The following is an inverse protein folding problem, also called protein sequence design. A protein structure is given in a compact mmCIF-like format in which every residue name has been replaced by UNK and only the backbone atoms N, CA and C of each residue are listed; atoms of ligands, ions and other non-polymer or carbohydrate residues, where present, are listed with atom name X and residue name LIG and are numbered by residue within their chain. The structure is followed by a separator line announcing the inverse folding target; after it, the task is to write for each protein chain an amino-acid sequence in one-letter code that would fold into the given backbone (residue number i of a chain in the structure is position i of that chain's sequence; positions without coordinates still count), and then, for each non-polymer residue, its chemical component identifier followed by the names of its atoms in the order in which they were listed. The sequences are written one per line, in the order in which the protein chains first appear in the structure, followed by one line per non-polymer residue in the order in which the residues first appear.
data_IF_896587785856
#
_entry.id   IF_896587785856
#
_cell.length_a   1.000
_cell.length_b   1.000
_cell.length_c   1.000
_cell.angle_alpha   90.00
_cell.angle_beta   90.00
_cell.angle_gamma   90.00
#
_symmetry.space_group_name_H-M   'P 1'
#
loop_
_entity.id
_entity.type
_entity.pdbx_description
1 polymer ?
#
# COMPACT_ATOMS: atom_id res chain seq x y z
N UNK A 1 -45.05 6.47 24.46
CA UNK A 1 -43.67 6.84 23.64
C UNK A 1 -42.87 7.22 23.93
N UNK A 2 -41.53 6.86 24.40
CA UNK A 2 -40.41 7.79 24.67
C UNK A 2 -39.10 7.68 23.51
N UNK A 3 -38.99 8.73 22.67
CA UNK A 3 -37.96 8.90 22.06
C UNK A 3 -36.38 8.89 22.18
N UNK A 4 -35.64 8.22 22.21
CA UNK A 4 -34.50 8.26 22.48
C UNK A 4 -33.82 8.91 21.03
N UNK A 5 -32.54 9.91 21.62
CA UNK A 5 -31.98 10.50 20.25
C UNK A 5 -30.72 9.49 20.10
N UNK A 6 -30.05 9.30 18.80
CA UNK A 6 -29.20 8.36 18.71
C UNK A 6 -27.84 8.70 19.24
N UNK A 7 -27.35 8.12 19.97
CA UNK A 7 -25.73 8.43 20.13
C UNK A 7 -25.10 8.85 19.02
N UNK A 8 -24.48 9.96 18.69
CA UNK A 8 -23.61 10.49 17.45
C UNK A 8 -22.08 10.73 18.16
N UNK A 9 -21.82 10.17 19.28
CA UNK A 9 -20.50 10.29 20.06
C UNK A 9 -19.47 9.03 19.34
N UNK A 10 -17.95 9.94 19.21
CA UNK A 10 -17.15 9.30 18.88
C UNK A 10 -17.02 7.73 20.04
N UNK A 11 -16.79 6.50 19.62
CA UNK A 11 -16.09 6.01 20.78
C UNK A 11 -15.14 5.74 20.50
N UNK A 12 -13.95 5.36 22.25
CA UNK A 12 -12.63 4.88 21.67
C UNK A 12 -12.51 3.33 21.12
N UNK A 13 -11.99 3.60 20.25
CA UNK A 13 -11.54 2.43 19.18
C UNK A 13 -10.42 1.14 19.96
N UNK A 14 -11.45 0.05 19.68
CA UNK A 14 -10.98 -1.47 20.38
C UNK A 14 -10.48 -2.33 19.42
N UNK A 15 -9.84 -3.42 19.96
CA UNK A 15 -9.86 -4.92 19.21
C UNK A 15 -8.32 -4.20 18.39
N UNK A 16 -7.82 -2.89 18.35
CA UNK A 16 -6.24 -3.06 17.43
C UNK A 16 -5.42 -3.96 17.70
N UNK A 17 -5.39 -4.70 16.24
CA UNK A 17 -4.42 -5.78 16.30
C UNK A 17 -3.48 -5.60 15.26
N UNK A 18 -2.39 -6.08 15.35
CA UNK A 18 -1.36 -5.57 14.22
C UNK A 18 -0.63 -7.31 13.76
N UNK A 19 -0.01 -7.87 12.46
CA UNK A 19 0.41 -8.39 11.96
C UNK A 19 0.49 -8.41 10.77
N UNK A 20 2.34 -9.07 10.61
CA UNK A 20 2.86 -8.76 8.70
C UNK A 20 2.40 -7.38 8.37
N UNK A 21 2.80 -6.17 9.24
CA UNK A 21 2.61 -5.14 8.61
C UNK A 21 1.32 -4.82 8.31
N UNK A 22 0.33 -5.61 8.65
CA UNK A 22 -1.69 -5.04 8.78
C UNK A 22 -1.75 -4.72 10.09
N UNK A 23 -2.81 -3.52 10.13
CA UNK A 23 -3.17 -2.93 11.50
C UNK A 23 -4.78 -3.44 11.08
N UNK A 24 -5.41 -3.62 12.08
CA UNK A 24 -6.72 -4.10 12.09
C UNK A 24 -7.34 -3.77 13.00
N UNK A 25 -8.54 -3.57 13.31
CA UNK A 25 -9.38 -2.79 14.68
C UNK A 25 -10.75 -2.98 14.80
N UNK A 26 -12.23 -2.71 14.89
CA UNK A 26 -12.92 -2.73 15.35
C UNK A 26 -13.83 -1.28 14.94
N UNK A 27 -14.93 -1.48 14.09
CA UNK A 27 -15.72 0.00 13.80
C UNK A 27 -15.93 0.72 14.90
N UNK A 28 -16.19 1.79 14.49
CA UNK A 28 -17.62 2.62 14.81
C UNK A 28 -18.06 3.51 13.96
N UNK A 29 -19.36 3.38 14.42
CA UNK A 29 -20.70 3.29 13.43
C UNK A 29 -20.85 4.77 13.25
N UNK A 30 -20.40 5.62 13.80
CA UNK A 30 -19.97 6.93 13.98
C UNK A 30 -18.97 7.82 13.25
N UNK A 31 -17.91 7.22 12.88
CA UNK A 31 -16.73 7.59 12.50
C UNK A 31 -16.67 7.58 10.73
N UNK A 32 -16.47 8.53 10.02
CA UNK A 32 -16.01 8.62 8.98
C UNK A 32 -14.47 8.36 8.24
N UNK A 33 -13.93 8.21 9.19
CA UNK A 33 -13.03 7.61 8.90
C UNK A 33 -11.65 7.41 10.69
N UNK A 34 -10.78 6.80 9.94
CA UNK A 34 -9.37 6.72 11.48
C UNK A 34 -8.40 7.46 10.96
N UNK A 35 -7.81 7.76 11.98
CA UNK A 35 -6.57 7.77 12.30
C UNK A 35 -5.19 7.27 13.13
N UNK A 36 -4.47 6.83 12.57
CA UNK A 36 -3.43 5.84 13.33
C UNK A 36 -1.92 7.10 13.30
N UNK A 37 -1.46 5.88 14.37
CA UNK A 37 -0.98 7.21 15.49
C UNK A 37 0.50 5.84 15.13
N UNK A 38 1.95 6.04 15.37
CA UNK A 38 2.79 4.99 15.52
C UNK A 38 3.78 6.03 16.34
N UNK A 39 4.16 5.19 17.42
CA UNK A 39 5.41 5.89 18.08
C UNK A 39 6.29 4.41 18.70
N UNK A 40 7.35 5.05 18.85
CA UNK A 40 8.67 3.93 19.36
C UNK A 40 8.68 3.67 20.65
N UNK A 41 9.26 2.52 21.49
CA UNK A 41 9.67 2.50 22.90
C UNK A 41 9.52 3.73 23.86
N UNK A 42 10.66 4.61 22.86
CA UNK A 42 11.24 5.68 23.58
C UNK A 42 10.53 7.17 23.45
N UNK A 43 8.60 6.73 22.84
CA UNK A 43 7.60 7.75 22.83
C UNK A 43 8.26 8.93 21.65
N UNK A 44 8.56 8.34 20.45
CA UNK A 44 9.04 9.77 19.23
C UNK A 44 8.21 8.86 18.64
N UNK A 45 7.28 9.78 17.74
CA UNK A 45 6.01 9.71 17.27
C UNK A 45 6.58 10.14 15.68
N UNK A 46 6.02 8.60 14.86
CA UNK A 46 6.06 8.59 13.34
C UNK A 46 4.78 9.01 12.65
N UNK A 47 5.19 9.72 11.83
CA UNK A 47 4.70 10.55 10.85
C UNK A 47 4.54 10.34 9.03
N UNK A 48 3.36 10.29 8.33
CA UNK A 48 3.15 9.63 6.94
C UNK A 48 3.89 11.47 6.44
N UNK A 49 3.41 12.38 6.80
CA UNK A 49 4.16 13.32 6.04
C UNK A 49 4.24 14.57 7.36
N UNK A 50 4.64 16.34 7.21
CA UNK A 50 4.44 17.05 7.66
C UNK A 50 2.93 17.79 7.20
N UNK A 51 2.41 18.66 7.97
CA UNK A 51 1.74 19.92 7.24
C UNK A 51 2.22 21.14 6.67
N UNK A 52 1.68 21.66 5.97
CA UNK A 52 2.42 23.03 4.92
C UNK A 52 3.55 23.61 5.83
N UNK A 53 2.87 23.74 6.84
CA UNK A 53 3.72 24.96 7.41
C UNK A 53 4.56 24.37 8.28
N UNK A 54 4.61 22.98 8.10
CA UNK A 54 6.26 21.91 9.16
C UNK A 54 6.18 22.07 10.64
N UNK A 55 4.70 22.68 11.18
CA UNK A 55 5.09 22.81 12.14
C UNK A 55 4.03 21.79 13.36
N UNK A 56 3.20 20.82 12.08
CA UNK A 56 3.38 19.39 12.64
C UNK A 56 3.50 18.23 11.89
N UNK A 57 3.67 17.11 12.61
CA UNK A 57 3.11 15.81 11.56
C UNK A 57 2.12 15.64 11.72
N UNK A 58 1.41 14.87 10.15
CA UNK A 58 0.17 13.83 10.24
C UNK A 58 0.06 12.55 9.87
N UNK A 59 -0.78 12.36 10.57
CA UNK A 59 -0.95 10.91 10.68
C UNK A 59 -1.66 10.16 9.48
N UNK A 60 -1.34 9.43 9.27
CA UNK A 60 -2.10 8.61 8.52
C UNK A 60 -3.60 8.52 8.42
N UNK A 61 -4.83 9.02 7.28
CA UNK A 61 -6.08 8.76 7.37
C UNK A 61 -6.86 7.45 6.45
N UNK A 62 -7.53 6.59 6.78
CA UNK A 62 -7.96 5.68 6.20
C UNK A 62 -9.52 5.50 6.84
N UNK A 63 -10.73 5.42 5.39
CA UNK A 63 -11.75 5.25 6.25
C UNK A 63 -12.23 3.56 6.40
N UNK A 64 -11.29 2.70 6.11
CA UNK A 64 -11.94 1.33 6.48
C UNK A 64 -11.49 1.19 7.75
N UNK A 65 -11.68 0.18 8.18
CA UNK A 65 -10.70 -0.76 9.53
C UNK A 65 -9.97 -1.26 9.46
N UNK A 66 -9.24 -1.33 8.68
CA UNK A 66 -7.51 -2.11 8.10
C UNK A 66 -6.67 -1.57 7.30
N UNK A 67 -5.42 -1.01 7.39
CA UNK A 67 -4.61 -0.23 7.00
C UNK A 67 -2.92 -1.61 6.56
N UNK A 68 -2.78 -1.55 5.27
CA UNK A 68 -1.36 -1.86 5.54
C UNK A 68 -0.49 -1.18 5.76
N UNK A 69 0.71 -1.29 5.99
CA UNK A 69 2.07 -0.33 6.25
C UNK A 69 3.43 -0.54 5.86
N UNK A 70 4.11 0.18 5.64
CA UNK A 70 5.41 -0.24 5.42
C UNK A 70 6.15 0.62 5.55
N UNK A 71 7.66 0.11 6.14
CA UNK A 71 8.43 1.08 6.50
C UNK A 71 9.02 2.26 5.65
N UNK A 72 8.71 2.43 4.87
CA UNK A 72 9.01 3.69 4.32
C UNK A 72 8.25 4.38 4.58
N UNK A 73 6.90 4.14 4.65
CA UNK A 73 6.08 5.24 4.58
C UNK A 73 6.11 6.75 5.94
N UNK A 74 6.96 6.23 6.78
CA UNK A 74 6.80 6.41 8.19
C UNK A 74 8.10 7.31 8.61
N UNK A 75 8.14 9.06 8.77
CA UNK A 75 9.17 9.73 9.52
C UNK A 75 9.02 10.04 10.94
N UNK A 76 10.16 9.86 11.22
CA UNK A 76 10.27 10.86 12.82
C UNK A 76 10.99 12.11 12.46
N UNK A 77 10.38 12.95 13.38
CA UNK A 77 11.10 14.62 13.42
C UNK A 77 11.35 14.93 14.38
N UNK A 78 12.31 16.03 14.56
CA UNK A 78 12.57 16.64 15.34
C UNK A 78 12.03 18.42 15.13
N UNK A 79 12.23 19.04 16.33
CA UNK A 79 12.36 20.51 15.70
C UNK A 79 13.04 21.41 16.18
N UNK A 80 13.45 21.35 14.68
CA UNK A 80 14.60 22.72 14.85
C UNK A 80 14.22 24.23 14.88
N UNK A 81 14.12 25.41 15.56
CA UNK A 81 13.33 26.67 15.50
C UNK A 81 11.89 27.15 15.34
N UNK A 82 11.42 25.79 16.06
CA UNK A 82 9.48 25.79 15.90
C UNK A 82 9.27 25.07 14.31
N UNK A 83 10.08 24.14 13.61
CA UNK A 83 9.96 23.93 12.38
C UNK A 83 10.40 22.40 12.47
N UNK A 84 9.56 21.04 12.04
CA UNK A 84 9.67 20.27 12.38
C UNK A 84 10.75 19.73 10.78
N UNK A 85 11.85 18.87 11.19
CA UNK A 85 13.17 18.09 10.49
C UNK A 85 13.09 16.99 10.43
N UNK A 86 13.29 15.86 9.58
CA UNK A 86 13.48 14.59 9.37
C UNK A 86 14.94 14.34 10.57
N UNK A 87 14.43 13.66 11.50
CA UNK A 87 15.88 13.02 12.22
C UNK A 87 16.44 11.94 11.35
N UNK A 88 17.53 12.05 11.39
CA UNK A 88 18.83 11.66 10.12
C UNK A 88 19.47 10.61 10.91
N UNK A 89 19.98 9.53 10.42
CA UNK A 89 21.10 8.63 11.15
C UNK A 89 22.58 9.35 10.68
N UNK A 90 23.24 9.49 11.71
CA UNK A 90 24.59 10.63 11.67
C UNK A 90 25.55 9.38 10.72
N UNK A 91 25.34 7.94 10.86
CA UNK A 91 26.07 7.48 10.04
C UNK A 91 25.81 6.99 8.43
N UNK A 92 24.83 6.94 8.13
CA UNK A 92 24.39 7.36 6.57
C UNK A 92 23.88 8.32 6.00
N UNK A 93 23.20 9.07 7.00
CA UNK A 93 22.73 11.03 6.30
C UNK A 93 20.69 10.11 5.94
N UNK A 94 20.63 9.12 6.27
CA UNK A 94 19.27 8.51 5.72
C UNK A 94 18.24 8.81 7.03
N UNK A 95 17.20 9.26 6.33
CA UNK A 95 16.09 9.72 7.49
C UNK A 95 15.69 8.42 8.46
N UNK A 96 15.47 8.55 9.82
CA UNK A 96 14.96 7.69 10.55
C UNK A 96 13.47 6.92 10.10
N UNK A 97 13.30 6.06 9.88
CA UNK A 97 12.03 5.18 9.16
C UNK A 97 11.73 5.17 10.19
N UNK A 98 10.47 4.18 10.64
CA UNK A 98 9.30 3.39 11.54
C UNK A 98 9.76 2.04 11.05
N UNK A 99 9.61 0.88 12.12
CA UNK A 99 8.94 -0.45 11.86
C UNK A 99 10.84 -1.15 11.16
N UNK A 100 11.63 -0.33 12.10
CA UNK A 100 13.13 -0.97 11.95
C UNK A 100 13.33 -2.69 12.85
N UNK A 101 13.67 -3.81 11.92
CA UNK A 101 13.94 -4.85 12.37
C UNK A 101 14.40 -4.86 13.80
N UNK A 102 13.45 -5.90 14.64
CA UNK A 102 13.70 -6.36 16.39
C UNK A 102 13.36 -5.45 16.66
N UNK A 103 12.90 -4.06 16.31
CA UNK A 103 12.00 -2.99 17.15
C UNK A 103 11.02 -3.28 17.76
N UNK A 104 10.09 -1.94 18.48
CA UNK A 104 9.46 -2.48 19.00
C UNK A 104 8.36 -1.14 18.50
N UNK A 105 6.91 -0.90 18.14
CA UNK A 105 6.60 0.22 18.06
C UNK A 105 4.61 -0.10 18.63
N UNK A 106 4.93 1.10 18.84
CA UNK A 106 2.94 1.06 19.97
C UNK A 106 2.09 1.67 19.15
N UNK A 107 0.93 1.33 18.36
CA UNK A 107 0.26 1.07 17.17
C UNK A 107 -0.99 1.71 17.93
N UNK A 108 -1.67 2.65 17.55
CA UNK A 108 -2.88 3.20 18.03
C UNK A 108 -3.86 4.21 17.30
N UNK A 109 -4.89 3.73 17.37
CA UNK A 109 -6.08 4.29 16.13
C UNK A 109 -7.11 5.11 16.74
N UNK A 110 -7.84 6.61 16.27
CA UNK A 110 -8.87 7.22 16.78
C UNK A 110 -9.66 7.45 15.47
N UNK A 111 -10.94 7.36 16.11
CA UNK A 111 -12.21 7.90 15.25
C UNK A 111 -12.10 9.18 14.99
N UNK A 112 -12.68 9.67 12.97
CA UNK A 112 -12.42 10.90 13.01
C UNK A 112 -13.50 11.15 12.57
N UNK A 113 -14.88 12.08 12.81
CA UNK A 113 -16.37 12.42 11.79
C UNK A 113 -15.95 13.86 11.75
N UNK A 114 -16.47 14.22 10.44
CA UNK A 114 -16.90 15.50 10.02
C UNK A 114 -18.20 16.02 10.73
N UNK A 115 -17.75 17.66 11.69
CA UNK A 115 -19.37 17.86 12.09
C UNK A 115 -20.43 18.68 11.41
N UNK A 116 -21.59 18.84 11.51
CA UNK A 116 -22.11 19.51 10.96
C UNK A 116 -21.98 20.94 10.79
N UNK A 117 -21.03 21.28 11.39
CA UNK A 117 -20.69 22.66 10.66
C UNK A 117 -19.14 22.76 9.97
N UNK A 118 -18.85 21.23 9.11
CA UNK A 118 -18.03 20.83 8.25
C UNK A 118 -16.53 20.99 9.22
N UNK A 119 -16.65 20.40 10.48
CA UNK A 119 -14.94 20.64 11.61
C UNK A 119 -14.82 19.06 11.91
N UNK A 120 -13.73 18.81 12.08
CA UNK A 120 -13.57 17.66 12.35
C UNK A 120 -13.83 16.93 13.49
N UNK A 121 -14.10 16.48 14.45
CA UNK A 121 -14.52 15.90 15.81
C UNK A 121 -13.53 14.54 15.66
N UNK A 122 -12.51 14.37 17.03
CA UNK A 122 -11.59 13.27 16.78
C UNK A 122 -12.13 12.45 18.05
N UNK A 123 -12.24 11.30 17.95
CA UNK A 123 -12.30 10.59 19.46
C UNK A 123 -11.08 10.23 19.93
N UNK A 124 -10.85 9.82 21.10
CA UNK A 124 -10.43 9.41 22.03
C UNK A 124 -9.19 8.14 21.32
N UNK A 125 -7.59 8.16 21.57
CA UNK A 125 -7.13 7.40 20.93
C UNK A 125 -7.27 5.87 21.38
N UNK A 126 -7.15 4.78 20.92
CA UNK A 126 -7.55 3.22 21.59
C UNK A 126 -6.11 3.39 21.85
N UNK A 127 -6.37 1.92 23.09
CA UNK A 127 -4.64 1.63 23.59
C UNK A 127 -4.12 1.24 22.70
N UNK A 128 -2.99 1.36 23.24
CA UNK A 128 -1.96 1.01 22.09
C UNK A 128 -1.38 -0.76 22.21
N UNK A 129 -1.49 -0.97 20.77
CA UNK A 129 -0.94 -2.28 20.42
C UNK A 129 0.42 -2.25 19.99
N UNK A 130 1.51 -3.03 20.96
CA UNK A 130 3.09 -3.40 21.08
C UNK A 130 2.86 -4.15 19.81
N UNK A 131 3.43 -3.86 18.71
CA UNK A 131 3.83 -4.03 17.71
C UNK A 131 5.42 -4.32 17.18
N UNK A 132 5.76 -5.46 17.42
CA UNK A 132 7.25 -6.07 16.96
C UNK A 132 7.51 -6.24 15.79
N UNK A 133 8.64 -5.63 15.30
CA UNK A 133 9.11 -6.13 14.12
C UNK A 133 10.14 -7.29 13.92
N UNK A 134 9.11 -7.85 13.32
CA UNK A 134 10.63 -9.66 13.26
C UNK A 134 10.90 -9.83 11.85
N UNK A 135 12.17 -10.61 11.61
CA UNK A 135 12.60 -10.36 10.54
C UNK A 135 12.11 -11.18 9.48
N UNK A 136 11.28 -11.82 10.26
CA UNK A 136 9.77 -12.49 8.95
C UNK A 136 9.06 -11.58 8.51
N UNK A 137 8.51 -10.20 9.30
CA UNK A 137 8.09 -9.18 8.55
C UNK A 137 8.49 -8.23 7.81
N UNK A 138 10.21 -8.09 7.89
CA UNK A 138 10.92 -7.51 7.11
C UNK A 138 11.29 -7.88 6.11
N UNK A 139 10.11 -8.72 5.75
CA UNK A 139 10.93 -10.25 4.44
C UNK A 139 12.22 -10.79 4.49
N UNK A 140 12.53 -11.93 3.83
CA UNK A 140 13.14 -12.80 3.31
C UNK A 140 14.10 -13.19 2.14
N UNK A 141 14.91 -13.46 1.84
CA UNK A 141 15.47 -13.50 0.15
C UNK A 141 14.82 -14.53 -0.39
N UNK A 142 13.89 -15.62 0.61
CA UNK A 142 13.20 -16.68 -0.09
C UNK A 142 12.06 -16.01 -0.97
N UNK A 143 12.22 -16.74 -2.09
CA UNK A 143 10.96 -16.52 -3.45
C UNK A 143 9.63 -16.95 -2.82
N UNK A 144 8.34 -15.83 -3.00
CA UNK A 144 7.42 -15.85 -2.56
C UNK A 144 6.93 -17.46 -3.65
N UNK A 145 6.16 -18.09 -2.35
CA UNK A 145 4.80 -18.90 -3.29
C UNK A 145 4.50 -18.65 -4.45
N UNK A 146 3.95 -19.49 -4.80
CA UNK A 146 3.00 -18.92 -6.38
C UNK A 146 1.86 -18.82 -5.57
N UNK A 147 1.13 -17.70 -6.46
CA UNK A 147 -0.55 -17.40 -6.00
C UNK A 147 -1.21 -17.95 -6.60
N UNK A 148 -2.04 -18.45 -5.63
CA UNK A 148 -3.05 -19.05 -5.97
C UNK A 148 -4.68 -18.85 -5.82
N UNK A 149 -5.73 -19.60 -6.39
CA UNK A 149 -7.36 -18.83 -6.18
C UNK A 149 -7.74 -18.25 -7.19
N UNK A 150 -6.69 -17.60 -8.19
CA UNK A 150 -7.42 -16.38 -9.09
C UNK A 150 -8.29 -16.50 -9.97
N UNK A 151 -9.25 -15.84 -9.69
CA UNK A 151 -10.08 -15.63 -10.29
C UNK A 151 -11.41 -14.55 -10.65
N UNK A 152 -11.83 -14.19 -11.44
CA UNK A 152 -12.76 -13.18 -11.46
C UNK A 152 -14.37 -13.31 -11.22
N UNK A 153 -14.41 -12.45 -10.05
CA UNK A 153 -15.40 -12.24 -9.36
C UNK A 153 -16.77 -11.75 -10.14
N UNK A 154 -17.97 -12.05 -10.45
CA UNK A 154 -19.29 -11.02 -11.39
C UNK A 154 -20.41 -11.08 -10.81
N UNK A 155 -20.32 -11.86 -9.59
CA UNK A 155 -21.62 -11.31 -8.90
C UNK A 155 -21.76 -10.35 -7.93
N UNK A 156 -20.28 -9.10 -7.99
CA UNK A 156 -20.44 -8.20 -7.32
C UNK A 156 -21.25 -7.07 -8.23
N UNK A 157 -21.25 -5.70 -8.16
CA UNK A 157 -22.11 -4.91 -8.78
C UNK A 157 -21.11 -4.60 -10.25
N UNK A 158 -19.47 -4.70 -9.67
CA UNK A 158 -18.65 -4.43 -10.38
C UNK A 158 -17.79 -5.82 -10.84
N UNK A 159 -17.40 -6.14 -11.93
CA UNK A 159 -16.41 -7.71 -12.16
C UNK A 159 -14.80 -7.22 -11.07
N UNK A 160 -14.20 -8.58 -10.39
CA UNK A 160 -13.07 -8.11 -9.69
C UNK A 160 -12.19 -8.99 -9.77
N UNK A 161 -11.08 -9.21 -10.06
CA UNK A 161 -9.93 -10.03 -10.13
C UNK A 161 -9.41 -10.47 -8.27
N UNK A 162 -9.70 -11.58 -8.24
CA UNK A 162 -9.07 -11.59 -6.75
C UNK A 162 -8.40 -13.29 -6.81
N UNK A 163 -7.76 -13.38 -5.65
CA UNK A 163 -6.77 -14.23 -5.21
C UNK A 163 -6.26 -14.80 -3.88
N UNK A 164 -5.82 -15.24 -3.40
CA UNK A 164 -5.59 -15.86 -2.04
C UNK A 164 -4.40 -15.09 -1.57
N UNK A 165 -4.85 -14.65 -0.72
CA UNK A 165 -3.50 -13.81 0.18
C UNK A 165 -2.53 -14.69 0.52
N UNK A 166 -1.55 -14.46 0.69
CA UNK A 166 -0.01 -15.30 1.07
C UNK A 166 0.45 -14.17 1.74
N UNK A 167 0.91 -14.68 3.09
CA UNK A 167 1.81 -14.37 3.85
C UNK A 167 3.43 -13.79 3.44
N UNK A 168 3.68 -12.78 4.20
CA UNK A 168 4.99 -12.43 3.95
C UNK A 168 5.68 -11.74 2.48
N UNK A 169 4.16 -11.32 1.73
CA UNK A 169 4.48 -10.40 0.63
C UNK A 169 4.11 -8.80 0.94
N UNK A 170 4.99 -8.14 0.27
CA UNK A 170 4.58 -6.96 0.20
C UNK A 170 3.61 -6.11 -0.59
N UNK A 171 3.79 -7.28 -2.07
CA UNK A 171 2.34 -5.99 -3.00
C UNK A 171 2.27 -7.18 -4.24
N UNK A 172 1.39 -7.30 -4.67
CA UNK A 172 0.77 -8.61 -5.84
C UNK A 172 1.34 -7.69 -7.58
N UNK A 173 1.61 -8.07 -8.28
CA UNK A 173 2.03 -7.45 -9.40
C UNK A 173 0.85 -8.59 -10.70
N UNK A 174 0.10 -8.06 -11.35
CA UNK A 174 -0.97 -8.29 -11.87
C UNK A 174 -0.59 -8.42 -13.45
N UNK A 175 -0.08 -9.39 -14.32
CA UNK A 175 -0.18 -9.50 -15.82
C UNK A 175 -1.48 -9.92 -16.51
N UNK A 176 -1.47 -8.85 -17.43
CA UNK A 176 -3.01 -9.21 -18.19
C UNK A 176 -2.61 -9.62 -20.04
N UNK A 177 -2.77 -10.29 -20.48
CA UNK A 177 -2.69 -10.90 -21.51
C UNK A 177 -4.03 -11.08 -22.79
N UNK A 178 -4.35 -10.78 -23.53
CA UNK A 178 -5.23 -10.59 -24.38
C UNK A 178 -5.01 -11.73 -25.32
N UNK A 179 -5.91 -12.57 -26.29
CA UNK A 179 -6.61 -13.61 -26.94
C UNK A 179 -5.10 -13.41 -27.70
N UNK A 180 -5.03 -12.69 -28.03
CA UNK A 180 -3.71 -12.50 -29.21
C UNK A 180 -1.96 -12.60 -28.76
N UNK A 181 -1.79 -13.22 -27.15
CA UNK A 181 -1.14 -13.00 -26.43
C UNK A 181 -0.28 -11.95 -25.95
N UNK A 182 -0.83 -10.58 -26.29
CA UNK A 182 -0.19 -9.41 -25.99
C UNK A 182 -0.33 -8.77 -24.58
N UNK A 183 1.06 -8.69 -23.74
CA UNK A 183 1.19 -8.26 -22.75
C UNK A 183 0.66 -6.64 -22.30
N UNK A 184 0.09 -6.69 -21.33
CA UNK A 184 -0.17 -5.33 -20.62
C UNK A 184 0.23 -4.49 -19.56
N UNK A 185 0.94 -3.82 -19.66
CA UNK A 185 2.14 -3.52 -18.54
C UNK A 185 1.55 -1.76 -18.14
N UNK A 186 2.07 -1.80 -17.30
CA UNK A 186 1.87 -0.34 -16.56
C UNK A 186 2.79 0.85 -17.20
N UNK A 187 4.13 0.25 -17.18
CA UNK A 187 5.06 0.61 -18.40
C UNK A 187 5.84 0.07 -18.99
N UNK A 188 6.79 0.58 -19.57
CA UNK A 188 8.28 -0.32 -19.99
C UNK A 188 9.20 0.66 -20.55
N UNK A 189 10.38 0.18 -20.20
CA UNK A 189 11.88 1.25 -20.66
C UNK A 189 12.40 -0.42 -21.26
N UNK A 190 13.44 0.76 -22.21
CA UNK A 190 14.56 -0.47 -22.17
C UNK A 190 16.11 -0.17 -21.32
N UNK A 191 16.53 -1.35 -21.34
CA UNK A 191 17.62 -0.78 -20.45
C UNK A 191 19.43 -1.09 -21.15
N UNK A 192 20.27 -0.84 -20.86
CA UNK A 192 21.20 -0.34 -21.57
C UNK A 192 22.15 -1.75 -21.84
N UNK A 193 21.65 -2.64 -21.46
CA UNK A 193 21.73 -4.16 -21.86
C UNK A 193 20.81 -4.24 -23.26
N UNK A 194 20.20 -3.79 -23.40
CA UNK A 194 19.07 -4.24 -24.56
C UNK A 194 18.08 -4.67 -23.89
N UNK A 195 18.11 -5.22 -22.66
CA UNK A 195 16.61 -6.11 -22.52
C UNK A 195 15.68 -5.24 -21.67
N UNK A 196 14.40 -5.49 -21.62
CA UNK A 196 13.06 -4.83 -21.30
C UNK A 196 12.92 -4.89 -20.21
N UNK A 197 12.80 -3.25 -19.34
CA UNK A 197 12.03 -3.53 -18.31
C UNK A 197 10.62 -3.20 -18.02
N UNK A 198 9.86 -4.08 -17.07
CA UNK A 198 8.40 -3.55 -17.52
C UNK A 198 7.75 -3.57 -15.98
N UNK A 199 7.09 -2.69 -16.12
CA UNK A 199 6.29 -2.60 -14.40
C UNK A 199 4.82 -2.97 -14.61
N UNK A 200 4.51 -3.94 -13.90
CA UNK A 200 3.36 -4.23 -13.50
C UNK A 200 2.27 -4.02 -13.20
N UNK A 201 1.30 -3.69 -12.99
CA UNK A 201 0.19 -3.17 -12.20
C UNK A 201 0.49 -3.54 -10.77
N UNK A 202 0.71 -2.73 -9.76
CA UNK A 202 0.75 -3.44 -8.36
C UNK A 202 -0.61 -3.20 -7.60
N UNK A 203 -0.66 -4.25 -6.80
CA UNK A 203 -1.90 -4.17 -6.27
C UNK A 203 -0.77 -4.19 -4.42
N UNK A 204 -0.93 -3.58 -3.16
CA UNK A 204 -0.35 -3.31 -2.01
C UNK A 204 -1.40 -4.92 -1.41
N UNK A 205 -0.38 -5.38 -0.40
CA UNK A 205 -0.64 -6.60 0.79
C UNK A 205 -1.66 -6.41 1.22
N UNK A 206 -3.01 -7.10 1.03
CA UNK A 206 -3.92 -6.95 1.68
C UNK A 206 -4.66 -8.24 2.27
N UNK A 207 -5.34 -8.85 3.26
CA UNK A 207 -5.60 -10.30 3.44
C UNK A 207 -6.96 -10.44 2.20
N UNK A 208 -7.40 -9.51 1.63
CA UNK A 208 -8.55 -9.70 0.56
C UNK A 208 -7.87 -9.24 -1.05
N UNK A 209 -6.63 -9.85 -1.05
CA UNK A 209 -6.09 -9.24 -1.95
C UNK A 209 -6.99 -9.25 -3.38
N UNK A 210 -7.53 -8.39 -3.87
CA UNK A 210 -8.15 -7.94 -5.21
C UNK A 210 -8.25 -6.80 -5.84
N UNK A 211 -8.64 -6.64 -6.85
CA UNK A 211 -8.83 -5.45 -8.00
C UNK A 211 -9.90 -4.86 -8.68
N UNK A 212 -11.07 -4.04 -8.65
CA UNK A 212 -11.68 -4.06 -10.12
C UNK A 212 -10.96 -4.56 -11.16
N UNK A 213 -11.97 -4.61 -12.20
CA UNK A 213 -11.41 -4.94 -13.39
C UNK A 213 -11.41 -2.82 -13.58
N UNK A 214 -12.87 -2.69 -13.86
CA UNK A 214 -12.77 -0.87 -13.91
C UNK A 214 -11.34 -0.18 -13.28
N UNK A 215 -10.65 -1.07 -12.32
CA UNK A 215 -10.04 0.17 -11.73
C UNK A 215 -8.26 -0.40 -12.69
N UNK A 216 -8.13 -1.64 -12.81
CA UNK A 216 -7.63 -2.00 -13.56
C UNK A 216 -7.34 -1.41 -15.29
N UNK A 217 -8.41 -0.94 -15.49
CA UNK A 217 -8.77 -0.62 -16.70
C UNK A 217 -8.54 1.20 -17.11
N UNK A 218 -8.21 1.87 -15.47
CA UNK A 218 -7.79 3.33 -15.46
C UNK A 218 -6.30 3.11 -15.40
N UNK A 219 -6.27 2.59 -14.35
CA UNK A 219 -5.11 2.97 -13.85
C UNK A 219 -4.31 1.74 -14.44
N UNK A 220 -4.22 0.82 -14.98
CA UNK A 220 -3.67 -0.19 -15.52
C UNK A 220 -3.16 0.86 -17.10
N UNK A 221 -2.00 1.54 -17.53
CA UNK A 221 -1.61 1.80 -18.58
C UNK A 221 -1.60 0.70 -19.34
N UNK A 222 -1.84 0.28 -20.07
CA UNK A 222 -1.76 -1.43 -21.25
C UNK A 222 -1.45 -0.83 -21.90
N UNK A 223 0.11 -0.74 -21.82
CA UNK A 223 0.80 -0.97 -22.89
C UNK A 223 1.18 -1.92 -23.88
N UNK A 224 0.78 -2.24 -25.12
CA UNK A 224 1.05 -3.69 -25.66
C UNK A 224 2.85 -3.26 -26.21
N UNK A 225 3.52 -3.84 -25.97
CA UNK A 225 5.01 -3.55 -26.33
C UNK A 225 5.29 -5.04 -27.39
N UNK A 226 5.67 -4.12 -28.38
CA UNK A 226 6.56 -5.51 -28.90
C UNK A 226 7.97 -6.15 -28.84
N UNK A 227 8.14 -7.31 -29.22
CA UNK A 227 9.05 -7.82 -28.90
C UNK A 227 10.39 -7.36 -29.69
N UNK A 228 10.38 -6.10 -30.57
CA UNK A 228 11.19 -5.56 -31.62
C UNK A 228 11.67 -4.25 -30.55
N UNK A 229 12.60 -4.46 -29.97
CA UNK A 229 13.49 -3.65 -28.78
C UNK A 229 13.99 -2.15 -29.76
N UNK A 230 13.65 -1.97 -31.27
CA UNK A 230 14.05 -0.96 -32.02
C UNK A 230 12.88 -0.10 -32.35
N UNK A 231 11.44 -0.56 -31.66
CA UNK A 231 10.05 0.03 -31.39
C UNK A 231 9.95 0.88 -30.21
N UNK A 232 10.27 2.30 -30.52
CA UNK A 232 9.62 3.08 -29.46
C UNK A 232 8.63 2.05 -27.89
N UNK A 233 8.90 2.41 -27.24
CA UNK A 233 7.84 1.40 -25.94
C UNK A 233 6.63 2.80 -25.56
N UNK A 234 7.19 3.60 -26.39
CA UNK A 234 6.20 4.87 -25.81
C UNK A 234 4.68 4.66 -27.00
N UNK A 235 3.89 3.81 -26.43
CA UNK A 235 2.85 3.23 -26.84
C UNK A 235 2.00 2.63 -28.60
N UNK A 236 2.28 1.44 -28.38
CA UNK A 236 1.11 0.95 -29.18
C UNK A 236 0.01 1.66 -29.71
N UNK A 237 -0.64 2.65 -30.31
CA UNK A 237 -1.57 3.01 -30.37
C UNK A 237 -2.32 2.89 -31.52
N UNK A 238 -3.61 2.94 -31.39
CA UNK A 238 -4.97 2.89 -32.03
C UNK A 238 -5.15 3.88 -33.24
N UNK A 239 -5.72 3.20 -34.17
CA UNK A 239 -5.76 3.86 -35.78
C UNK A 239 -6.30 5.85 -35.58
N UNK A 240 -6.93 5.73 -34.06
CA UNK A 240 -7.10 7.05 -33.84
C UNK A 240 -6.03 8.17 -33.29
N UNK A 241 -4.50 7.15 -32.78
CA UNK A 241 -3.59 7.91 -31.89
C UNK A 241 -3.60 7.54 -30.56
N UNK A 242 -4.83 6.96 -30.01
CA UNK A 242 -4.80 6.53 -28.45
C UNK A 242 -4.30 5.30 -28.07
N UNK A 243 -4.06 5.32 -27.19
CA UNK A 243 -3.05 4.24 -26.50
C UNK A 243 -4.08 2.43 -26.20
N UNK A 244 -3.65 1.85 -26.50
CA UNK A 244 -4.61 0.49 -26.86
C UNK A 244 -4.71 -0.06 -25.17
N UNK A 245 -5.75 0.11 -24.64
CA UNK A 245 -6.22 -0.47 -23.13
C UNK A 245 -6.77 -1.67 -23.29
N UNK A 246 -6.26 -2.44 -21.99
CA UNK A 246 -7.38 -3.98 -21.89
C UNK A 246 -8.25 -3.79 -21.15
N UNK A 247 -9.29 -4.60 -21.52
CA UNK A 247 -10.46 -4.85 -20.98
C UNK A 247 -11.48 -3.86 -22.59
N UNK A 248 -11.12 -4.22 -23.49
CA UNK A 248 -11.81 -3.42 -24.46
C UNK A 248 -13.23 -4.03 -24.91
N UNK A 249 -14.35 -3.83 -25.23
CA UNK A 249 -15.56 -4.84 -24.91
C UNK A 249 -15.43 -5.72 -25.92
N UNK A 250 -15.97 -6.94 -25.87
CA UNK A 250 -15.95 -8.20 -26.50
C UNK A 250 -14.88 -8.82 -26.45
N UNK A 251 -13.21 -8.63 -25.94
CA UNK A 251 -12.02 -9.25 -25.83
C UNK A 251 -12.25 -10.43 -24.79
N UNK A 252 -11.34 -10.94 -25.13
CA UNK A 252 -11.26 -12.05 -23.18
C UNK A 252 -9.42 -11.99 -23.09
N UNK A 253 -9.23 -11.41 -22.13
CA UNK A 253 -8.16 -11.55 -21.01
C UNK A 253 -7.66 -12.92 -20.09
N UNK A 254 -6.61 -13.29 -19.81
CA UNK A 254 -5.76 -13.96 -19.25
C UNK A 254 -5.19 -13.11 -18.05
N UNK A 255 -5.58 -13.18 -16.86
CA UNK A 255 -4.42 -12.54 -15.66
C UNK A 255 -4.11 -13.57 -15.17
N UNK A 256 -2.83 -13.33 -14.85
CA UNK A 256 -1.80 -13.90 -14.01
C UNK A 256 -1.10 -12.69 -12.48
N UNK A 257 -1.49 -14.06 -11.55
CA UNK A 257 -1.32 -12.68 -10.56
C UNK A 257 0.49 -13.27 -9.69
N UNK A 258 1.64 -12.85 -9.57
CA UNK A 258 2.46 -12.94 -8.80
C UNK A 258 2.51 -12.31 -7.44
N UNK A 259 3.23 -12.71 -6.19
CA UNK A 259 3.65 -11.90 -5.10
C UNK A 259 5.04 -11.73 -5.38
N UNK A 260 5.07 -9.99 -4.78
CA UNK A 260 6.45 -9.73 -4.56
C UNK A 260 6.71 -8.95 -3.19
N UNK A 261 8.24 -10.01 -2.87
CA UNK A 261 8.80 -9.63 -2.01
C UNK A 261 9.77 -8.45 -1.77
N UNK A 262 10.11 -7.31 -0.69
CA UNK A 262 10.70 -6.82 -0.66
C UNK A 262 11.64 -7.18 1.09
N UNK A 263 13.12 -7.08 0.62
CA UNK A 263 13.88 -7.38 1.75
C UNK A 263 15.04 -6.35 1.87
N UNK A 264 15.69 -5.74 2.88
CA UNK A 264 16.92 -5.18 3.10
C UNK A 264 17.88 -6.18 3.08
N UNK A 265 18.96 -6.09 2.79
CA UNK A 265 20.70 -6.65 3.27
C UNK A 265 21.55 -5.29 3.64
N UNK A 266 22.32 -5.59 4.48
CA UNK A 266 23.49 -4.76 5.12
C UNK A 266 24.56 -5.41 3.99
N UNK A 267 24.85 -4.33 3.33
CA UNK A 267 26.35 -4.42 2.53
C UNK A 267 27.42 -3.12 2.65
N UNK A 268 27.97 -3.68 3.41
CA UNK A 268 29.27 -2.76 4.15
C UNK A 268 28.89 -1.48 4.95
N UNK A 269 27.24 -1.73 5.90
CA UNK A 269 26.93 -0.72 6.39
C UNK A 269 26.04 0.36 5.78
N UNK A 270 25.54 -0.08 4.27
CA UNK A 270 24.45 0.53 3.56
C UNK A 270 23.81 -0.92 3.83
N UNK A 271 22.44 -0.09 4.07
CA UNK A 271 20.79 -0.68 3.85
C UNK A 271 20.58 -0.92 2.57
N UNK A 272 20.48 -1.72 2.07
CA UNK A 272 19.76 -1.97 0.79
C UNK A 272 18.76 -2.74 0.20
N UNK A 273 17.47 -2.29 0.05
CA UNK A 273 16.76 -2.85 -0.47
C UNK A 273 16.71 -3.61 -1.82
N UNK A 274 16.26 -5.40 -1.51
CA UNK A 274 16.16 -6.27 -2.78
C UNK A 274 14.77 -6.41 -2.66
N UNK A 275 14.46 -7.11 -3.99
CA UNK A 275 13.11 -7.36 -4.56
C UNK A 275 13.36 -8.87 -4.64
N UNK A 276 12.65 -10.05 -4.52
CA UNK A 276 12.50 -10.99 -4.78
C UNK A 276 10.92 -10.73 -5.82
N UNK A 277 10.56 -12.00 -6.74
CA UNK A 277 9.46 -12.06 -7.42
C UNK A 277 9.02 -13.79 -7.24
N UNK A 278 7.86 -13.88 -7.01
CA UNK A 278 7.14 -15.03 -7.12
C UNK A 278 7.01 -15.16 -8.37
N UNK A 279 6.17 -16.77 -8.75
CA UNK A 279 6.18 -17.20 -9.96
C UNK A 279 4.95 -16.75 -10.48
#
# INVERSE_FOLDING_TARGET
VTYKAADTSLKKISGVTASSYVLNWNPDKNADSYEIKITDEAGREYFESLASDRKSGRYTRVSGTRYSFDESDYNTYTSVDGVLEPVIYPATGQPVYAFEDGKTYNLSVRAVKIGDDGKEVYGDWSNAFAYKVTASDAGTSEKPAAVSGVNVNTEDSEPTLRWNALDNVNRYEILVKDSAGREYVSSASLKDDGTVDKTYYSVGRSDFPSVSLSKLKEDGYLYTYTTDPKVSFDSVRDENGDPIKAMAPGESYTFQVRAVRTYTVDTDGKKVTKTVEGD
#
